data_IF_384533655108
#
_entry.id   IF_384533655108
#
_cell.length_a   1.000
_cell.length_b   1.000
_cell.length_c   1.000
_cell.angle_alpha   90.00
_cell.angle_beta   90.00
_cell.angle_gamma   90.00
#
_symmetry.space_group_name_H-M   'P 1'
#
loop_
_entity.id
_entity.type
_entity.pdbx_description
1 polymer ?
#
# COMPACT_ATOMS: atom_id res chain seq x y z
N UNK A 1 -21.90 17.67 -10.42
CA UNK A 1 -20.57 16.80 -10.65
C UNK A 1 -20.48 16.70 -9.00
N UNK A 2 -20.59 15.20 -9.11
CA UNK A 2 -20.77 14.59 -7.62
C UNK A 2 -19.31 15.19 -6.85
N UNK A 3 -19.23 15.81 -5.60
CA UNK A 3 -18.54 15.69 -4.23
C UNK A 3 -18.05 14.53 -3.71
N UNK A 4 -16.95 13.98 -3.86
CA UNK A 4 -16.81 12.78 -3.71
C UNK A 4 -16.10 11.53 -4.88
N UNK A 5 -16.31 11.68 -5.92
CA UNK A 5 -15.97 11.03 -6.94
C UNK A 5 -13.74 10.89 -7.09
N UNK A 6 -13.44 9.46 -6.31
CA UNK A 6 -12.15 9.19 -6.37
C UNK A 6 -12.15 8.68 -8.11
N UNK A 7 -11.60 9.79 -8.65
CA UNK A 7 -10.95 9.62 -10.20
C UNK A 7 -9.56 8.72 -10.23
N UNK A 8 -9.33 8.00 -10.68
CA UNK A 8 -7.94 7.73 -10.64
C UNK A 8 -7.42 7.27 -12.58
N UNK A 9 -7.11 7.78 -12.86
CA UNK A 9 -6.14 7.75 -14.31
C UNK A 9 -5.64 6.60 -14.69
N UNK A 10 -5.64 5.67 -14.32
CA UNK A 10 -5.17 4.40 -14.92
C UNK A 10 -4.81 3.03 -13.78
N UNK A 11 -4.30 2.17 -14.52
CA UNK A 11 -3.49 0.75 -13.19
C UNK A 11 -2.24 1.63 -12.91
N UNK A 12 -2.02 1.52 -11.34
CA UNK A 12 -0.93 1.79 -11.02
C UNK A 12 -0.12 3.29 -10.58
N UNK A 13 -1.41 4.12 -11.22
CA UNK A 13 -1.71 5.53 -10.88
C UNK A 13 -1.36 6.34 -9.60
N UNK A 14 -1.97 5.80 -8.91
CA UNK A 14 -2.32 5.74 -7.35
C UNK A 14 -1.99 4.25 -6.46
N UNK A 15 -1.50 4.25 -5.36
CA UNK A 15 -1.56 2.95 -4.62
C UNK A 15 -1.68 3.39 -3.27
N UNK A 16 -3.21 3.43 -3.12
CA UNK A 16 -3.34 3.56 -1.57
C UNK A 16 -2.73 2.78 -0.58
N UNK A 17 -2.13 3.08 0.44
CA UNK A 17 -1.28 2.18 1.50
C UNK A 17 -1.79 2.30 3.01
N UNK A 18 -2.32 1.42 3.16
CA UNK A 18 -2.90 1.15 4.74
C UNK A 18 -2.17 -0.54 5.50
N UNK A 19 -1.93 0.12 6.91
CA UNK A 19 -1.72 -0.79 8.05
C UNK A 19 -3.16 -1.56 8.79
N UNK A 20 -3.21 -2.79 8.94
CA UNK A 20 -4.50 -3.30 9.46
C UNK A 20 -3.72 -3.99 10.44
N UNK A 21 -4.52 -2.92 11.50
CA UNK A 21 -4.11 -3.62 13.10
C UNK A 21 -4.84 -4.56 13.80
N UNK A 22 -5.86 -5.40 13.55
CA UNK A 22 -6.67 -6.23 14.20
C UNK A 22 -6.48 -7.21 14.63
N UNK A 23 -5.34 -7.74 14.19
CA UNK A 23 -4.39 -8.97 14.45
C UNK A 23 -2.98 -8.23 15.39
N UNK A 24 -2.81 -6.97 15.47
CA UNK A 24 -1.57 -6.21 16.79
C UNK A 24 -1.84 -6.52 17.67
N UNK A 25 -2.98 -7.54 18.35
CA UNK A 25 -3.19 -7.90 20.11
C UNK A 25 -2.20 -9.25 20.18
N UNK A 26 -1.75 -9.90 18.51
CA UNK A 26 -1.01 -10.91 18.49
C UNK A 26 0.17 -10.91 18.26
N UNK A 27 0.35 -9.49 18.08
CA UNK A 27 2.01 -9.48 17.44
C UNK A 27 1.85 -9.56 15.74
N UNK A 28 0.95 -9.34 15.25
CA UNK A 28 0.95 -9.66 13.64
C UNK A 28 0.24 -8.57 12.98
N UNK A 29 0.97 -7.44 12.52
CA UNK A 29 0.91 -6.66 11.79
C UNK A 29 1.20 -6.46 10.15
N UNK A 30 0.45 -6.35 9.67
CA UNK A 30 -0.37 -6.63 8.00
C UNK A 30 -0.09 -5.00 7.50
N UNK A 31 0.68 -4.89 6.63
CA UNK A 31 0.91 -3.65 5.63
C UNK A 31 0.17 -4.05 4.71
N UNK A 32 0.08 -3.24 3.28
CA UNK A 32 -0.38 -3.31 2.27
C UNK A 32 -0.81 -2.14 1.12
N UNK A 33 -0.44 -2.42 0.05
CA UNK A 33 -0.58 -1.42 -1.06
C UNK A 33 -1.51 -1.92 -1.89
N UNK A 34 -2.43 -1.07 -2.31
CA UNK A 34 -3.83 -0.88 -3.18
C UNK A 34 -3.64 -0.40 -4.36
N UNK A 35 -3.32 -1.17 -5.49
CA UNK A 35 -3.83 -0.13 -6.55
C UNK A 35 -5.16 0.62 -6.93
N UNK A 36 -5.18 2.00 -6.55
CA UNK A 36 -6.99 2.90 -6.14
C UNK A 36 -7.61 2.56 -7.58
N UNK A 37 -6.82 2.15 -8.67
CA UNK A 37 -8.02 1.80 -10.43
C UNK A 37 -8.67 0.92 -9.87
N UNK A 38 -7.84 -0.42 -10.30
CA UNK A 38 -8.09 -1.70 -10.27
C UNK A 38 -8.50 -2.62 -8.48
N UNK A 39 -8.06 -1.98 -8.08
CA UNK A 39 -8.42 -2.52 -6.38
C UNK A 39 -7.39 -3.97 -6.26
N UNK A 40 -6.47 -4.01 -6.79
CA UNK A 40 -5.51 -5.39 -7.02
C UNK A 40 -4.25 -4.98 -5.69
N UNK A 41 -4.00 -6.06 -5.49
CA UNK A 41 -3.04 -5.53 -4.21
C UNK A 41 -1.44 -6.49 -4.68
N UNK A 42 -0.31 -5.04 -5.10
CA UNK A 42 0.69 -5.42 -5.44
C UNK A 42 1.60 -6.07 -4.72
N UNK A 43 1.44 -5.15 -3.29
CA UNK A 43 2.00 -5.26 -2.27
C UNK A 43 1.30 -5.57 -0.90
N UNK A 44 2.00 -6.74 -0.11
CA UNK A 44 1.42 -7.28 1.47
C UNK A 44 2.52 -7.24 1.87
N UNK A 45 2.52 -7.11 3.52
CA UNK A 45 3.71 -7.36 4.27
C UNK A 45 2.83 -7.96 5.54
N UNK A 46 3.47 -8.93 6.29
CA UNK A 46 3.10 -9.83 7.37
C UNK A 46 3.85 -9.54 8.18
N UNK A 47 4.05 -9.18 9.64
CA UNK A 47 5.33 -8.69 10.29
C UNK A 47 5.40 -8.43 11.32
N UNK A 48 5.86 -8.35 12.52
CA UNK A 48 6.07 -7.69 13.89
C UNK A 48 6.69 -6.44 14.10
N UNK A 49 6.61 -5.62 12.91
CA UNK A 49 7.56 -4.38 12.99
C UNK A 49 7.24 -3.35 11.98
N UNK A 50 6.03 -3.04 11.28
CA UNK A 50 5.80 -2.53 10.55
C UNK A 50 5.19 -0.80 10.65
N UNK A 51 5.16 -0.56 12.06
CA UNK A 51 4.50 0.43 12.27
C UNK A 51 5.95 2.15 12.32
N UNK A 52 7.12 1.44 11.63
CA UNK A 52 8.09 2.80 11.45
C UNK A 52 7.83 3.18 9.26
N UNK A 53 7.60 4.47 9.07
CA UNK A 53 7.78 4.77 7.83
C UNK A 53 9.12 4.44 7.06
N UNK A 54 10.26 3.64 7.77
CA UNK A 54 11.02 3.01 7.28
C UNK A 54 11.11 1.25 7.29
N UNK A 55 10.35 0.35 7.46
CA UNK A 55 9.96 -0.42 7.50
C UNK A 55 8.96 -0.49 6.03
N UNK A 56 7.88 0.91 5.86
CA UNK A 56 6.62 0.71 4.91
C UNK A 56 7.94 0.68 3.63
N UNK A 57 8.69 2.01 3.77
CA UNK A 57 9.38 2.25 2.43
C UNK A 57 11.00 0.80 1.95
N UNK A 58 11.34 0.24 2.87
CA UNK A 58 12.30 -0.53 2.62
C UNK A 58 11.45 -1.78 1.79
N UNK A 59 9.91 -2.11 2.58
CA UNK A 59 9.33 -2.94 1.66
C UNK A 59 8.07 -2.45 0.11
N UNK A 60 8.40 -0.94 0.46
CA UNK A 60 7.72 -0.30 -0.95
C UNK A 60 9.08 -0.50 -2.35
N UNK A 61 10.40 -0.68 -1.78
CA UNK A 61 11.39 -0.03 -2.45
C UNK A 61 11.68 -1.70 -3.28
N UNK A 62 11.24 -2.59 -2.02
CA UNK A 62 11.73 -4.39 -2.55
C UNK A 62 10.61 -4.55 -3.22
N UNK A 63 9.14 -4.41 -3.59
CA UNK A 63 8.35 -4.86 -4.25
C UNK A 63 8.57 -3.91 -5.28
N UNK A 64 8.96 -3.08 -5.90
CA UNK A 64 9.43 -2.38 -7.17
C UNK A 64 10.58 -2.80 -7.58
N UNK A 65 11.49 -3.54 -6.91
CA UNK A 65 12.84 -4.14 -7.45
C UNK A 65 11.99 -5.42 -8.18
N UNK A 66 11.57 -6.35 -7.68
CA UNK A 66 10.70 -7.22 -7.66
C UNK A 66 9.97 -7.30 -9.06
N UNK A 67 8.90 -6.59 -9.03
CA UNK A 67 8.15 -6.19 -10.09
C UNK A 67 8.60 -5.64 -11.17
N UNK A 68 9.13 -4.21 -11.15
CA UNK A 68 10.01 -3.38 -12.03
C UNK A 68 8.44 -2.74 -12.01
N UNK A 69 7.39 -2.27 -11.70
CA UNK A 69 5.81 -1.30 -11.81
C UNK A 69 6.45 -0.33 -10.61
N UNK A 70 6.47 0.45 -11.00
CA UNK A 70 6.55 2.01 -10.38
C UNK A 70 5.30 3.00 -10.52
N UNK A 71 4.30 2.77 -9.36
CA UNK A 71 3.48 4.12 -8.94
C UNK A 71 3.23 5.11 -9.77
N UNK A 72 2.67 6.09 -10.24
CA UNK A 72 3.05 7.39 -9.99
C UNK A 72 3.27 8.37 -8.77
N UNK A 73 2.05 7.57 -7.74
CA UNK A 73 2.30 8.18 -6.71
C UNK A 73 1.68 6.93 -5.55
N UNK A 74 2.04 7.40 -4.49
CA UNK A 74 1.89 6.56 -3.35
C UNK A 74 0.77 7.76 -2.23
N UNK A 75 0.17 6.92 -2.08
CA UNK A 75 -1.10 7.47 -0.66
C UNK A 75 -1.13 7.37 0.87
N UNK A 76 -0.93 7.68 1.95
CA UNK A 76 -0.88 7.00 3.00
C UNK A 76 -2.08 8.27 4.22
N UNK A 77 -3.01 7.36 4.71
CA UNK A 77 -3.62 8.60 5.15
C UNK A 77 -2.97 8.52 7.09
#
# INVERSE_FOLDING_TARGET
MAKGGYFISGLNYIWSIDGHHKLSMYGIEIYAGVDAYSRYIPWIYMGISTRTGISCLHQYLEVISQTNILPHSIRSD
#
